data_IF_771364959850
#
_entry.id   IF_771364959850
#
_cell.length_a   1.000
_cell.length_b   1.000
_cell.length_c   1.000
_cell.angle_alpha   90.00
_cell.angle_beta   90.00
_cell.angle_gamma   90.00
#
_symmetry.space_group_name_H-M   'P 1'
#
loop_
_entity.id
_entity.type
_entity.pdbx_description
1 polymer ?
#
# COMPACT_ATOMS: atom_id res chain seq x y z
N UNK A 1 -3.20 23.70 -9.38
CA UNK A 1 -2.31 23.27 -8.37
C UNK A 1 -2.65 22.71 -7.04
N UNK A 2 -2.43 21.20 -6.66
CA UNK A 2 -2.97 20.30 -5.76
C UNK A 2 -2.31 20.30 -4.43
N UNK A 3 -3.35 20.39 -3.16
CA UNK A 3 -2.68 20.42 -1.98
C UNK A 3 -2.96 19.21 -1.05
N UNK A 4 -2.22 18.27 -0.80
CA UNK A 4 -2.28 17.39 0.33
C UNK A 4 -1.87 17.66 1.77
N UNK A 5 -3.27 17.37 2.64
CA UNK A 5 -2.72 17.72 4.26
C UNK A 5 -3.20 16.71 4.74
N UNK A 6 -1.82 16.32 5.87
CA UNK A 6 -2.55 15.16 6.62
C UNK A 6 -2.82 15.29 7.77
N UNK A 7 -3.36 14.98 8.32
CA UNK A 7 -4.18 15.02 9.74
C UNK A 7 -4.09 13.42 10.49
N UNK A 8 -2.94 13.48 11.23
CA UNK A 8 -2.40 11.97 12.24
C UNK A 8 -2.28 12.01 13.47
N UNK A 9 -3.43 11.26 14.36
CA UNK A 9 -3.35 11.43 15.08
C UNK A 9 -1.73 11.03 15.92
N UNK A 10 -1.85 12.15 17.26
CA UNK A 10 -0.51 11.71 18.31
C UNK A 10 -1.43 11.25 19.69
N UNK A 11 -0.60 9.89 19.98
CA UNK A 11 -0.49 9.56 20.84
C UNK A 11 0.99 9.57 22.23
N UNK A 12 0.55 10.17 23.50
CA UNK A 12 2.10 10.09 24.10
C UNK A 12 1.76 8.45 24.26
N UNK A 13 4.01 8.67 23.87
CA UNK A 13 4.18 7.15 24.43
C UNK A 13 4.55 6.21 23.15
N UNK A 14 3.71 6.83 22.23
CA UNK A 14 3.92 6.25 20.78
C UNK A 14 4.66 7.29 19.62
N UNK A 15 5.85 6.63 18.81
CA UNK A 15 6.35 7.30 17.93
C UNK A 15 5.31 8.08 16.93
N UNK A 16 5.66 9.52 16.74
CA UNK A 16 5.09 10.05 15.67
C UNK A 16 4.94 9.61 14.44
N UNK A 17 3.83 9.38 13.63
CA UNK A 17 3.57 9.44 12.15
C UNK A 17 4.57 10.24 11.66
N UNK A 18 4.90 9.38 10.46
CA UNK A 18 5.40 9.84 9.42
C UNK A 18 5.18 9.76 8.07
N UNK A 19 5.59 10.90 7.51
CA UNK A 19 5.15 10.99 5.94
C UNK A 19 5.96 11.49 4.90
N UNK A 20 5.82 10.57 4.06
CA UNK A 20 6.89 10.67 2.82
C UNK A 20 6.09 10.74 1.47
N UNK A 21 6.74 12.06 0.81
CA UNK A 21 6.52 11.74 -0.57
C UNK A 21 7.26 10.61 -1.26
N UNK A 22 6.78 10.14 -2.58
CA UNK A 22 7.23 9.18 -3.08
C UNK A 22 7.19 9.30 -4.66
N UNK A 23 8.38 9.26 -5.71
CA UNK A 23 7.37 9.15 -7.00
C UNK A 23 7.15 8.15 -7.48
N UNK A 24 5.81 8.38 -8.50
CA UNK A 24 5.86 7.20 -8.81
C UNK A 24 5.11 7.77 -10.51
N UNK A 25 5.53 7.25 -11.27
CA UNK A 25 4.97 7.33 -12.80
C UNK A 25 3.50 7.85 -13.02
N UNK A 26 3.15 8.65 -13.36
CA UNK A 26 1.56 9.23 -13.64
C UNK A 26 1.15 9.87 -12.26
N UNK A 27 1.74 10.30 -11.41
CA UNK A 27 0.97 10.66 -10.31
C UNK A 27 2.21 10.27 -8.92
N UNK A 28 1.70 11.09 -8.19
CA UNK A 28 1.67 11.24 -6.45
C UNK A 28 1.91 10.31 -5.62
N UNK A 29 3.11 10.19 -5.05
CA UNK A 29 2.60 8.87 -4.13
C UNK A 29 2.88 9.29 -2.32
N UNK A 30 2.32 9.32 -1.50
CA UNK A 30 2.89 9.24 -0.25
C UNK A 30 2.81 8.01 0.37
N UNK A 31 3.45 7.77 1.59
CA UNK A 31 3.80 6.74 2.27
C UNK A 31 3.33 7.32 3.87
N UNK A 32 2.63 6.87 4.62
CA UNK A 32 2.78 7.09 5.56
C UNK A 32 2.65 6.24 6.61
N UNK A 33 3.63 6.13 7.18
CA UNK A 33 4.24 5.27 8.67
C UNK A 33 3.49 5.15 9.86
N UNK A 34 2.96 4.98 10.37
CA UNK A 34 2.58 4.98 12.02
C UNK A 34 2.28 3.54 12.49
N UNK A 35 2.77 3.16 13.60
CA UNK A 35 2.79 1.99 14.73
C UNK A 35 3.24 1.21 13.94
N UNK A 36 2.28 -0.13 13.72
CA UNK A 36 2.45 -1.21 13.00
C UNK A 36 1.65 -1.53 11.26
N UNK A 37 1.41 -0.18 11.13
CA UNK A 37 1.34 0.10 9.82
C UNK A 37 1.40 0.81 9.01
N UNK A 38 1.90 0.98 7.58
CA UNK A 38 2.11 1.43 6.14
C UNK A 38 1.06 1.77 5.62
N UNK A 39 0.33 3.45 5.79
CA UNK A 39 -0.50 3.61 4.49
C UNK A 39 0.01 3.97 3.29
N UNK A 40 -0.37 3.67 2.17
CA UNK A 40 -0.28 4.20 0.45
C UNK A 40 -1.03 4.64 0.16
N UNK A 41 -0.68 6.46 -0.11
CA UNK A 41 -1.91 7.38 -0.79
C UNK A 41 -1.07 8.00 -2.09
N UNK A 42 -2.21 7.18 -2.95
CA UNK A 42 -1.56 7.35 -4.66
C UNK A 42 -2.41 8.55 -5.30
N UNK A 43 -1.97 9.49 -5.59
CA UNK A 43 -2.99 10.36 -6.71
C UNK A 43 -2.64 10.45 -7.59
N UNK A 44 -3.58 9.92 -9.24
CA UNK A 44 -3.05 10.55 -10.65
C UNK A 44 -3.19 11.55 -11.24
N UNK A 45 -2.16 12.48 -11.98
CA UNK A 45 -2.02 13.62 -12.19
C UNK A 45 -3.04 13.84 -13.29
N UNK A 46 -3.51 13.03 -13.76
CA UNK A 46 -4.04 12.82 -15.12
C UNK A 46 -5.03 11.27 -15.26
N UNK A 47 -6.05 11.48 -16.23
CA UNK A 47 -7.00 9.84 -16.58
C UNK A 47 -6.36 8.93 -17.32
N UNK A 48 -5.06 9.31 -17.35
CA UNK A 48 -4.49 8.58 -19.46
C UNK A 48 -3.85 7.85 -19.04
N UNK A 49 -2.97 7.55 -17.05
CA UNK A 49 -1.59 7.14 -17.49
C UNK A 49 -2.08 5.62 -16.37
N UNK A 50 -1.41 5.05 -16.45
CA UNK A 50 -1.43 3.43 -15.36
C UNK A 50 -0.05 4.03 -14.22
N UNK A 51 -0.39 4.12 -13.09
CA UNK A 51 0.64 4.27 -11.68
C UNK A 51 0.50 2.55 -11.74
N UNK A 52 1.97 2.55 -11.74
CA UNK A 52 2.35 1.48 -11.22
C UNK A 52 3.17 1.69 -9.96
N UNK A 53 3.25 0.61 -9.20
CA UNK A 53 3.73 0.18 -7.54
C UNK A 53 4.51 -1.03 -7.64
N UNK A 54 5.50 -1.09 -6.54
CA UNK A 54 5.37 -2.98 -6.51
C UNK A 54 4.61 -4.01 -6.29
N UNK A 55 3.65 -3.32 -5.69
CA UNK A 55 2.30 -3.95 -4.98
C UNK A 55 0.88 -4.28 -6.01
N UNK A 56 0.52 -3.16 -6.95
CA UNK A 56 0.35 -2.92 -7.35
C UNK A 56 -0.05 -2.28 -9.20
N UNK A 57 -0.70 -2.34 -10.20
CA UNK A 57 -0.95 -1.22 -10.73
C UNK A 57 -2.64 -1.13 -11.18
N UNK A 58 -3.12 0.31 -10.96
CA UNK A 58 -3.91 1.02 -11.77
C UNK A 58 -4.15 2.39 -12.01
N UNK A 59 -5.24 2.51 -12.42
CA UNK A 59 -5.56 4.04 -13.48
C UNK A 59 -6.93 4.68 -12.46
N UNK A 60 -7.07 4.48 -11.24
CA UNK A 60 -7.98 4.81 -10.46
C UNK A 60 -7.17 6.57 -10.11
N UNK A 61 -8.03 7.40 -10.07
CA UNK A 61 -7.51 8.52 -9.62
C UNK A 61 -7.14 9.01 -8.42
N UNK A 62 -7.86 7.96 -7.60
CA UNK A 62 -7.29 8.02 -6.15
C UNK A 62 -6.92 6.92 -5.25
N UNK A 63 -6.40 6.11 -4.72
CA UNK A 63 -5.70 5.03 -4.19
C UNK A 63 -5.40 5.23 -2.71
N UNK A 64 -6.05 4.36 -1.87
CA UNK A 64 -5.84 4.50 -0.68
C UNK A 64 -5.56 2.79 -0.17
N UNK A 65 -3.78 2.82 0.22
CA UNK A 65 -3.97 1.37 0.63
C UNK A 65 -3.34 0.86 1.89
N UNK A 66 -3.63 0.21 2.67
CA UNK A 66 -3.01 -0.26 4.06
C UNK A 66 -2.25 -1.59 4.03
N UNK A 67 -1.21 -1.55 4.97
CA UNK A 67 0.06 -2.75 4.61
C UNK A 67 0.55 -2.72 6.20
N UNK A 68 -0.13 -4.02 7.14
CA UNK A 68 0.04 -4.44 8.07
C UNK A 68 1.67 -4.39 8.33
N UNK A 69 2.62 -4.85 9.51
CA UNK A 69 3.94 -4.90 9.80
C UNK A 69 3.92 -6.50 9.24
N UNK A 70 5.24 -6.57 8.27
CA UNK A 70 5.42 -7.74 8.36
C UNK A 70 4.39 -8.34 7.17
N UNK A 71 3.62 -7.94 6.59
CA UNK A 71 2.72 -8.55 5.42
C UNK A 71 3.58 -8.31 3.99
N UNK A 72 2.98 -9.40 3.11
CA UNK A 72 4.15 -8.91 1.75
C UNK A 72 3.02 -8.10 0.95
N UNK A 73 1.78 -8.14 1.06
CA UNK A 73 0.27 -7.20 0.21
C UNK A 73 -0.30 -6.16 1.35
N UNK A 74 -0.71 -5.25 0.57
CA UNK A 74 -1.74 -4.65 1.65
C UNK A 74 -2.80 -5.24 1.78
N UNK A 75 -3.64 -4.76 2.78
CA UNK A 75 -4.76 -5.84 3.52
C UNK A 75 -6.27 -4.77 2.76
N UNK A 76 -6.16 -3.61 2.27
CA UNK A 76 -7.15 -2.71 2.64
C UNK A 76 -7.35 -1.85 1.94
N UNK A 77 -8.10 -1.54 0.67
CA UNK A 77 -7.63 -0.42 -0.19
C UNK A 77 -8.98 -0.10 -0.62
N UNK A 78 -9.28 1.61 -1.12
CA UNK A 78 -10.12 2.56 -1.13
C UNK A 78 -9.33 3.23 -2.37
N UNK A 79 -10.50 3.28 -3.59
CA UNK A 79 -9.86 2.92 -4.62
C UNK A 79 -11.13 4.41 -5.69
N UNK A 80 -10.51 5.24 -6.26
CA UNK A 80 -12.28 6.14 -6.54
C UNK A 80 -11.96 6.71 -8.18
N UNK A 81 -12.82 6.44 -8.75
CA UNK A 81 -12.41 7.48 -10.30
C UNK A 81 -11.63 6.49 -11.08
N UNK A 82 -11.71 5.17 -11.45
CA UNK A 82 -11.16 4.52 -12.30
C UNK A 82 -11.65 3.28 -13.12
N UNK A 83 -11.12 2.73 -13.90
CA UNK A 83 -11.69 1.34 -14.52
C UNK A 83 -10.50 -0.09 -14.58
N UNK A 84 -9.52 -0.11 -13.74
CA UNK A 84 -8.47 -1.10 -13.73
C UNK A 84 -7.75 -0.66 -12.30
N UNK A 85 -7.51 -1.62 -11.59
CA UNK A 85 -6.81 -2.31 -10.23
C UNK A 85 -6.31 -3.69 -11.06
N UNK A 86 -4.94 -3.97 -10.79
CA UNK A 86 -4.31 -5.44 -10.85
C UNK A 86 -3.09 -5.27 -9.35
N UNK A 87 -3.74 -6.47 -8.73
CA UNK A 87 -2.48 -6.68 -7.67
C UNK A 87 -1.79 -7.71 -7.69
N UNK A 88 -0.77 -7.77 -7.24
CA UNK A 88 0.54 -8.15 -8.41
C UNK A 88 0.06 -8.41 -9.73
N UNK A 89 -0.06 -10.10 -10.32
CA UNK A 89 -0.35 -10.78 -11.63
C UNK A 89 -1.45 -10.28 -11.49
N UNK A 90 -2.56 -10.23 -10.70
CA UNK A 90 -3.57 -11.18 -10.96
C UNK A 90 -4.47 -9.74 -11.06
N UNK A 91 -5.25 -9.36 -12.10
CA UNK A 91 -6.25 -8.28 -12.45
C UNK A 91 -7.67 -8.64 -11.35
N UNK A 92 -7.79 -7.60 -10.97
CA UNK A 92 -8.96 -7.07 -9.86
C UNK A 92 -10.19 -6.82 -10.59
N UNK A 93 -9.91 -5.42 -11.24
CA UNK A 93 -11.02 -5.02 -11.61
C UNK A 93 -10.20 -4.58 -13.13
N UNK A 94 -11.17 -4.85 -14.04
CA UNK A 94 -11.17 -4.29 -15.59
C UNK A 94 -12.51 -4.09 -15.96
N UNK A 95 -12.34 -2.91 -15.96
CA UNK A 95 -14.44 -2.27 -16.48
C UNK A 95 -14.25 -1.78 -17.56
N UNK A 96 -15.12 -1.51 -18.30
CA UNK A 96 -15.47 -0.48 -19.52
C UNK A 96 -15.45 0.90 -18.98
N UNK A 97 -16.28 1.00 -18.12
CA UNK A 97 -16.35 2.11 -17.76
C UNK A 97 -16.20 2.50 -16.50
N UNK A 98 -16.19 3.98 -16.21
CA UNK A 98 -15.35 4.57 -14.77
C UNK A 98 -16.22 4.10 -13.57
N UNK A 99 -15.72 3.07 -12.53
CA UNK A 99 -16.21 3.16 -11.26
C UNK A 99 -16.08 4.38 -10.36
N UNK A 100 -17.20 4.61 -10.07
CA UNK A 100 -17.32 5.83 -8.85
C UNK A 100 -16.36 5.53 -7.70
N UNK A 101 -16.01 4.14 -7.44
CA UNK A 101 -15.26 3.52 -6.19
C UNK A 101 -15.66 2.36 -6.13
N UNK A 102 -14.38 1.72 -5.82
CA UNK A 102 -14.06 0.79 -5.35
C UNK A 102 -13.24 0.28 -3.69
N UNK A 103 -13.87 -0.72 -2.70
CA UNK A 103 -13.36 -0.64 -1.41
C UNK A 103 -12.75 -2.66 -1.39
N UNK A 104 -11.85 -2.91 -1.46
CA UNK A 104 -11.18 -4.86 -0.85
C UNK A 104 -10.79 -4.47 0.26
N UNK A 105 -10.89 -5.54 0.73
CA UNK A 105 -10.19 -6.15 2.01
C UNK A 105 -9.71 -7.55 2.00
N UNK A 106 -8.30 -8.03 2.28
CA UNK A 106 -7.85 -8.95 2.17
C UNK A 106 -8.25 -9.78 3.44
N UNK A 107 -8.79 -10.91 3.04
CA UNK A 107 -8.40 -12.40 4.51
C UNK A 107 -8.25 -13.13 3.77
N UNK A 108 -6.94 -13.71 4.41
CA UNK A 108 -5.88 -15.00 4.66
C UNK A 108 -5.91 -14.11 2.96
N UNK A 109 -6.15 -15.19 1.98
CA UNK A 109 -5.78 -15.96 0.49
C UNK A 109 -6.95 -15.20 -0.14
N UNK A 110 -7.98 -14.83 0.36
CA UNK A 110 -8.89 -14.02 -0.17
C UNK A 110 -8.91 -12.84 -0.16
N UNK A 111 -9.86 -11.50 -1.85
CA UNK A 111 -9.69 -10.79 -1.17
C UNK A 111 -10.80 -10.23 -1.91
N UNK A 112 -11.91 -9.94 -0.95
CA UNK A 112 -13.28 -8.97 -1.07
C UNK A 112 -13.50 -7.79 -1.43
N UNK A 113 -14.41 -7.27 -2.66
CA UNK A 113 -14.47 -6.09 -3.21
C UNK A 113 -16.02 -5.74 -3.74
N UNK A 114 -15.87 -4.57 -3.04
CA UNK A 114 -17.23 -3.79 -3.54
C UNK A 114 -17.17 -2.74 -4.18
N UNK A 115 -18.35 -2.86 -5.51
CA UNK A 115 -17.78 -1.45 -5.97
C UNK A 115 -19.19 -0.46 -5.79
N UNK A 116 -19.49 0.46 -6.64
CA UNK A 116 -20.35 1.21 -7.17
C UNK A 116 -21.85 0.00 -7.67
N UNK A 117 -21.13 -0.85 -8.42
CA UNK A 117 -21.69 -2.10 -9.60
C UNK A 117 -21.76 -3.48 -8.73
N UNK A 118 -20.86 -3.85 -8.24
CA UNK A 118 -21.13 -5.12 -7.75
C UNK A 118 -20.71 -5.59 -6.55
N UNK A 119 -20.56 -6.55 -5.34
CA UNK A 119 -19.74 -7.18 -4.68
C UNK A 119 -18.69 -8.25 -5.34
N UNK A 120 -18.02 -9.03 -5.07
CA UNK A 120 -17.55 -9.91 -5.26
C UNK A 120 -16.14 -10.64 -4.35
N UNK A 121 -15.62 -11.88 -4.34
CA UNK A 121 -14.38 -12.12 -4.19
C UNK A 121 -13.42 -12.95 -5.47
N UNK A 122 -12.14 -12.56 -4.99
CA UNK A 122 -11.29 -13.21 -5.70
C UNK A 122 -9.98 -13.92 -4.88
N UNK A 123 -9.19 -14.83 -5.64
CA UNK A 123 -8.34 -15.93 -4.47
C UNK A 123 -7.14 -15.11 -5.35
N UNK A 124 -6.31 -14.62 -4.26
CA UNK A 124 -5.07 -14.24 -4.50
C UNK A 124 -4.01 -14.77 -4.32
N UNK A 125 -2.26 -15.31 -5.01
CA UNK A 125 -1.78 -15.99 -4.63
C UNK A 125 -0.88 -15.45 -3.50
N UNK A 126 -1.01 -16.37 -2.33
CA UNK A 126 -0.13 -16.13 -1.49
C UNK A 126 1.92 -16.48 -2.09
N UNK A 127 2.65 -15.44 -2.37
CA UNK A 127 4.22 -15.56 -2.38
C UNK A 127 4.73 -16.13 -1.29
N UNK A 128 5.21 -17.52 -1.28
CA UNK A 128 5.87 -17.71 -0.17
C UNK A 128 7.29 -17.22 0.27
N UNK A 129 7.43 -16.64 1.47
CA UNK A 129 7.95 -15.56 1.48
C UNK A 129 9.63 -15.90 1.69
N UNK A 130 10.46 -17.08 1.10
CA UNK A 130 11.96 -16.48 1.22
C UNK A 130 12.46 -15.62 0.33
N UNK A 131 12.32 -15.00 -0.43
CA UNK A 131 12.55 -13.97 -1.46
C UNK A 131 12.37 -12.54 -0.71
N UNK A 132 11.69 -12.10 -0.25
CA UNK A 132 10.64 -11.12 0.41
C UNK A 132 11.31 -10.49 1.26
N UNK A 133 11.50 -11.02 2.50
CA UNK A 133 12.52 -10.52 3.32
C UNK A 133 13.94 -9.64 3.11
N UNK A 134 14.29 -10.24 2.12
CA UNK A 134 15.47 -9.34 1.43
C UNK A 134 15.61 -8.06 0.69
N UNK A 135 14.39 -8.11 0.14
CA UNK A 135 14.07 -6.95 -0.98
C UNK A 135 13.10 -5.66 0.15
N UNK A 136 12.30 -6.18 1.38
CA UNK A 136 11.58 -5.11 2.25
C UNK A 136 13.15 -4.58 2.63
N UNK A 137 14.54 -5.11 3.12
CA UNK A 137 15.63 -4.88 3.74
C UNK A 137 16.46 -4.02 3.14
N UNK A 138 15.88 -4.34 1.58
CA UNK A 138 16.82 -2.82 1.05
C UNK A 138 15.78 -2.14 0.26
N UNK A 139 14.79 -1.83 0.31
CA UNK A 139 13.58 -1.28 0.44
C UNK A 139 13.46 -0.07 1.54
N UNK A 140 13.46 -1.05 2.66
CA UNK A 140 13.22 0.25 4.51
C UNK A 140 15.12 0.63 4.40
N UNK A 141 16.47 -0.02 3.88
CA UNK A 141 17.83 0.68 3.95
C UNK A 141 17.52 1.92 2.56
N UNK A 142 16.80 1.88 2.12
CA UNK A 142 16.75 2.75 0.59
C UNK A 142 15.99 4.16 1.41
N UNK A 143 15.15 3.95 2.08
CA UNK A 143 14.10 4.45 2.93
C UNK A 143 14.85 5.70 4.09
N UNK A 144 16.04 5.01 4.55
CA UNK A 144 16.33 5.42 6.17
C UNK A 144 16.27 6.97 6.27
N UNK A 145 15.40 7.29 7.38
CA UNK A 145 15.14 8.53 8.11
C UNK A 145 16.26 7.42 9.67
N UNK A 146 17.23 8.42 9.81
CA UNK A 146 17.62 7.80 10.86
C UNK A 146 17.64 6.63 12.28
N UNK A 147 18.50 5.64 12.28
CA UNK A 147 18.79 5.11 13.93
C UNK A 147 18.18 5.11 15.11
N UNK A 148 16.94 4.07 15.00
CA UNK A 148 16.51 3.90 16.61
C UNK A 148 15.98 2.11 16.34
N UNK A 149 15.70 1.88 15.32
CA UNK A 149 14.28 0.69 15.08
C UNK A 149 15.34 -0.46 14.78
N UNK A 150 16.53 -0.45 14.53
CA UNK A 150 17.28 -1.48 13.52
C UNK A 150 17.98 -2.57 15.14
N UNK A 151 17.80 -1.93 15.81
CA UNK A 151 18.39 -2.71 17.48
C UNK A 151 17.58 -3.74 17.84
N UNK A 152 15.91 -3.26 17.78
CA UNK A 152 14.89 -4.07 18.42
C UNK A 152 14.78 -5.72 17.49
N UNK A 153 14.95 -5.43 15.98
CA UNK A 153 14.70 -6.05 15.30
C UNK A 153 16.07 -7.56 14.83
N UNK A 154 17.32 -7.33 15.52
CA UNK A 154 18.63 -8.02 15.54
C UNK A 154 18.07 -8.63 16.97
N UNK A 155 17.65 -8.37 17.56
CA UNK A 155 17.41 -9.29 18.98
C UNK A 155 16.74 -10.17 19.12
N UNK A 156 15.29 -9.46 18.49
CA UNK A 156 14.48 -11.10 17.90
C UNK A 156 14.95 -12.27 17.42
N UNK A 157 15.79 -11.47 16.16
CA UNK A 157 16.34 -12.80 14.68
C UNK A 157 17.78 -13.44 15.78
N UNK A 158 18.46 -12.99 16.39
CA UNK A 158 19.50 -13.85 17.22
C UNK A 158 18.96 -13.48 18.74
N UNK A 159 18.45 -14.57 19.32
CA UNK A 159 18.57 -13.91 21.02
C UNK A 159 19.92 -14.31 21.46
N UNK A 160 20.63 -14.54 21.03
CA UNK A 160 21.95 -15.11 21.59
C UNK A 160 23.44 -14.04 20.67
N UNK A 161 23.34 -13.00 20.63
CA UNK A 161 23.71 -12.08 20.15
C UNK A 161 23.82 -10.49 21.01
#
# INVERSE_FOLDING_TARGET
>A
QEFFTFLLPSESGFSKPEVYETSVAGGRAFVINYQDYSDLLVFADSSVGIIRTEFFNTNFRFLWARMSAGEPLPEEFVMVGGTNFTLGSRDIINQPNELEFAVARRFGNKLNVRTNESIFSISIPQKTSSTYIEKLRTILKRFKIQDSGFKIMKKILNPES
#
